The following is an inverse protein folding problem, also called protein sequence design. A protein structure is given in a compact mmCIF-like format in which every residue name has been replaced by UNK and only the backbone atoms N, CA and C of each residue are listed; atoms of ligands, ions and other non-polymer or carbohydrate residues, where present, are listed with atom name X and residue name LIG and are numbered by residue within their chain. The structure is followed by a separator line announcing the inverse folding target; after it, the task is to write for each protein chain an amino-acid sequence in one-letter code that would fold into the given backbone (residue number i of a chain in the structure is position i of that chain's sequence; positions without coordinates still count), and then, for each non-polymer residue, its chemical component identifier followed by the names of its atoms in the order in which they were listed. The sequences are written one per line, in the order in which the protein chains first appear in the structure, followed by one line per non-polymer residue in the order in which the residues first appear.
data_IF_887657331347
#
_entry.id   IF_887657331347
#
_cell.length_a   1.000
_cell.length_b   1.000
_cell.length_c   1.000
_cell.angle_alpha   90.00
_cell.angle_beta   90.00
_cell.angle_gamma   90.00
#
_symmetry.space_group_name_H-M   'P 1'
#
loop_
_entity.id
_entity.type
_entity.pdbx_description
1 polymer ?
#
# COMPACT_ATOMS: atom_id res chain seq x y z
N UNK A 1 -8.72 -0.41 -20.89
CA UNK A 1 -8.00 1.21 -20.81
C UNK A 1 -6.96 1.26 -22.10
N UNK A 2 -6.41 3.16 -22.02
CA UNK A 2 -6.07 2.91 -23.36
C UNK A 2 -4.96 3.92 -23.00
N UNK A 3 -3.28 3.51 -23.67
CA UNK A 3 -2.06 4.10 -23.50
C UNK A 3 -2.03 4.65 -24.51
N UNK A 4 -1.78 6.05 -24.77
CA UNK A 4 -1.00 6.86 -25.65
C UNK A 4 0.38 7.03 -25.55
N UNK A 5 1.48 6.63 -26.48
CA UNK A 5 2.89 7.03 -26.61
C UNK A 5 2.75 7.59 -27.53
N UNK A 6 3.89 8.59 -26.98
CA UNK A 6 4.46 9.87 -27.48
C UNK A 6 5.30 9.62 -28.71
N UNK A 7 6.43 9.13 -28.68
CA UNK A 7 7.20 8.42 -29.75
C UNK A 7 6.45 7.20 -30.31
N UNK A 8 6.03 7.05 -31.28
CA UNK A 8 6.34 5.94 -32.70
C UNK A 8 7.32 4.47 -32.66
N UNK A 9 8.41 5.14 -32.21
CA UNK A 9 9.90 4.39 -32.01
C UNK A 9 10.08 3.21 -31.38
N UNK A 10 9.28 4.30 -29.91
CA UNK A 10 8.88 2.85 -28.86
C UNK A 10 7.66 1.91 -28.58
N UNK A 11 7.00 1.92 -29.05
CA UNK A 11 5.24 1.78 -28.95
C UNK A 11 5.52 0.22 -29.23
N UNK A 12 6.40 -0.41 -29.54
CA UNK A 12 6.55 -1.72 -29.92
C UNK A 12 7.14 -2.67 -28.37
N UNK A 13 8.16 -1.39 -27.78
CA UNK A 13 8.93 -1.66 -26.57
C UNK A 13 7.75 -2.05 -25.69
N UNK A 14 7.06 -0.85 -25.42
CA UNK A 14 5.79 -0.36 -24.36
C UNK A 14 4.78 -1.94 -24.64
N UNK A 15 4.78 -2.06 -25.88
CA UNK A 15 3.44 -3.39 -25.95
C UNK A 15 4.15 -4.80 -25.38
N UNK A 16 5.89 -4.99 -25.78
CA UNK A 16 6.03 -6.14 -24.94
C UNK A 16 6.28 -5.83 -23.63
N UNK A 17 6.54 -4.84 -23.09
CA UNK A 17 6.67 -4.99 -21.70
C UNK A 17 5.52 -4.82 -20.47
N UNK A 18 4.27 -4.52 -21.67
CA UNK A 18 2.87 -4.62 -21.01
C UNK A 18 2.40 -6.38 -20.87
N UNK A 19 2.81 -6.85 -22.14
CA UNK A 19 2.71 -8.49 -22.38
C UNK A 19 3.70 -9.13 -21.22
N UNK A 20 4.59 -8.76 -20.99
CA UNK A 20 5.61 -9.28 -20.16
C UNK A 20 5.79 -8.88 -18.55
N UNK A 21 4.87 -8.30 -18.88
CA UNK A 21 4.42 -7.66 -17.37
C UNK A 21 3.94 -8.98 -16.70
N UNK A 22 3.68 -9.45 -15.73
CA UNK A 22 2.95 -11.15 -15.02
C UNK A 22 1.61 -10.45 -14.71
N UNK A 23 1.12 -9.70 -15.42
CA UNK A 23 -0.39 -9.13 -15.29
C UNK A 23 -1.73 -9.78 -16.04
N UNK A 24 -0.36 -10.32 -16.65
CA UNK A 24 -1.85 -11.33 -17.95
C UNK A 24 -2.69 -10.90 -18.89
N UNK A 25 -1.88 -9.91 -19.29
CA UNK A 25 -2.90 -8.34 -20.15
C UNK A 25 -2.27 -8.71 -21.29
N UNK A 26 -3.21 -8.90 -22.83
CA UNK A 26 -3.46 -8.85 -23.60
C UNK A 26 -3.17 -7.49 -24.68
N UNK A 27 -2.70 -6.46 -24.75
CA UNK A 27 -2.57 -4.91 -24.93
C UNK A 27 -2.59 -5.76 -26.54
N UNK A 28 -3.47 -4.07 -27.57
CA UNK A 28 -3.81 -4.32 -28.52
C UNK A 28 -3.24 -3.17 -28.82
N UNK A 29 -2.21 -2.92 -29.93
CA UNK A 29 -1.91 -1.89 -30.65
C UNK A 29 -2.25 -1.17 -31.72
N UNK A 30 -2.55 -0.09 -31.93
CA UNK A 30 -3.12 0.72 -32.69
C UNK A 30 -2.26 2.15 -33.14
N UNK A 31 -0.93 1.57 -33.55
CA UNK A 31 0.06 2.33 -33.68
C UNK A 31 0.47 3.11 -33.05
N UNK A 32 0.03 4.28 -32.58
CA UNK A 32 0.30 4.99 -31.46
C UNK A 32 -0.59 5.09 -30.01
N UNK A 33 -1.47 4.22 -30.15
CA UNK A 33 -2.44 3.90 -29.14
C UNK A 33 -2.34 2.53 -28.88
N UNK A 34 -2.11 2.15 -27.40
CA UNK A 34 -1.97 0.67 -27.16
C UNK A 34 -3.06 0.68 -26.21
N UNK A 35 -4.14 -0.34 -26.34
CA UNK A 35 -5.73 -0.40 -25.67
C UNK A 35 -5.11 -1.83 -24.95
N UNK A 36 -5.33 -1.63 -23.36
CA UNK A 36 -4.95 -2.78 -22.92
C UNK A 36 -6.70 -3.50 -22.54
N UNK A 37 -6.80 -4.70 -22.92
CA UNK A 37 -8.54 -4.97 -22.20
C UNK A 37 -7.82 -5.67 -20.93
N UNK A 38 -8.68 -5.34 -20.01
CA UNK A 38 -8.39 -5.71 -18.59
C UNK A 38 -9.12 -6.93 -18.42
N UNK A 39 -9.03 -8.43 -18.78
CA UNK A 39 -9.93 -9.98 -19.07
C UNK A 39 -10.42 -9.54 -17.43
N UNK A 40 -11.56 -9.50 -17.32
CA UNK A 40 -12.71 -9.72 -15.99
C UNK A 40 -11.18 -10.54 -15.01
N UNK A 41 -11.59 -10.61 -13.74
CA UNK A 41 -10.02 -11.54 -12.95
C UNK A 41 -11.08 -12.68 -12.47
N UNK A 42 -10.86 -13.60 -12.18
CA UNK A 42 -11.35 -15.07 -12.12
C UNK A 42 -11.03 -15.15 -10.37
N UNK A 43 -12.26 -15.96 -9.99
CA UNK A 43 -12.31 -15.78 -9.04
C UNK A 43 -11.09 -16.39 -7.90
N UNK A 44 -10.55 -17.60 -8.32
CA UNK A 44 -9.22 -17.65 -7.82
C UNK A 44 -8.23 -16.32 -7.79
N UNK A 45 -7.85 -15.44 -8.89
CA UNK A 45 -6.89 -14.18 -8.97
C UNK A 45 -7.59 -13.50 -8.04
N UNK A 46 -8.50 -13.23 -7.78
CA UNK A 46 -9.23 -11.98 -6.31
C UNK A 46 -9.07 -12.46 -5.56
N UNK A 47 -8.70 -13.62 -5.33
CA UNK A 47 -8.23 -14.34 -3.66
C UNK A 47 -6.80 -13.99 -3.87
N UNK A 48 -6.00 -14.13 -4.67
CA UNK A 48 -4.90 -14.08 -4.63
C UNK A 48 -4.60 -13.16 -4.23
N UNK A 49 -4.87 -11.85 -5.36
CA UNK A 49 -4.87 -10.48 -4.90
C UNK A 49 -5.44 -10.14 -3.17
N UNK A 50 -6.38 -10.33 -2.83
CA UNK A 50 -6.73 -10.49 -1.20
C UNK A 50 -5.54 -10.54 -0.34
N UNK A 51 -4.96 -12.45 -0.58
CA UNK A 51 -3.78 -12.67 0.39
C UNK A 51 -2.65 -11.27 0.28
N UNK A 52 -2.81 -11.24 -0.82
CA UNK A 52 -1.34 -10.10 -1.23
C UNK A 52 -1.65 -9.02 -0.15
N UNK A 53 -2.76 -8.43 -0.76
CA UNK A 53 -3.04 -7.30 0.26
C UNK A 53 -3.40 -7.00 1.97
N UNK A 54 -3.59 -8.36 2.38
CA UNK A 54 -3.86 -8.68 3.68
C UNK A 54 -2.04 -8.65 4.35
N UNK A 55 -1.16 -9.28 3.61
CA UNK A 55 -0.33 -9.22 3.57
C UNK A 55 0.78 -8.21 3.44
N UNK A 56 0.39 -7.30 2.99
CA UNK A 56 1.11 -6.13 2.51
C UNK A 56 0.36 -5.21 4.31
N UNK A 57 -0.69 -5.34 4.78
CA UNK A 57 -1.70 -4.66 5.75
C UNK A 57 -0.98 -5.11 6.68
N UNK A 58 -0.73 -6.60 7.15
CA UNK A 58 -0.26 -7.02 8.08
C UNK A 58 1.79 -6.49 8.67
N UNK A 59 2.59 -6.61 7.38
CA UNK A 59 3.92 -5.62 7.34
C UNK A 59 3.78 -4.01 7.99
N UNK A 60 2.80 -3.23 7.35
CA UNK A 60 2.41 -2.25 7.77
C UNK A 60 2.63 -2.09 9.28
N UNK A 61 1.12 -2.95 9.58
CA UNK A 61 0.76 -2.73 10.95
C UNK A 61 2.38 -3.24 12.09
N UNK A 62 2.93 -4.61 11.62
CA UNK A 62 4.42 -4.56 12.15
C UNK A 62 5.17 -3.06 12.36
N UNK A 63 5.44 -2.77 11.11
CA UNK A 63 6.05 -1.42 10.94
C UNK A 63 5.81 -0.24 12.24
N UNK A 64 4.38 -0.12 11.99
CA UNK A 64 3.65 0.60 13.09
C UNK A 64 3.96 0.13 14.57
N UNK A 65 3.74 -1.06 14.61
CA UNK A 65 4.41 -1.44 16.53
C UNK A 65 5.94 -0.92 16.61
N UNK A 66 6.71 -1.20 15.64
CA UNK A 66 7.90 -0.97 15.94
C UNK A 66 8.15 0.78 15.98
N UNK A 67 7.55 1.05 14.96
CA UNK A 67 7.61 2.58 15.21
C UNK A 67 7.40 3.09 16.51
N UNK A 68 5.99 2.79 17.11
CA UNK A 68 5.50 2.90 18.61
C UNK A 68 6.64 2.82 19.51
N UNK A 69 7.74 1.59 19.55
CA UNK A 69 8.54 1.15 20.40
C UNK A 69 9.24 2.25 20.65
N UNK A 70 9.89 2.52 19.02
CA UNK A 70 10.99 3.47 19.21
C UNK A 70 10.66 5.27 19.57
N UNK A 71 9.32 5.53 19.33
CA UNK A 71 8.90 6.48 19.88
C UNK A 71 8.75 6.52 21.45
N UNK A 72 8.05 4.90 21.71
CA UNK A 72 8.30 5.29 23.42
C UNK A 72 9.39 4.86 24.31
N UNK A 73 10.45 4.72 23.65
CA UNK A 73 12.03 4.11 23.91
C UNK A 73 12.40 5.71 24.23
N UNK A 74 12.06 6.58 23.09
CA UNK A 74 12.94 8.11 22.63
C UNK A 74 12.48 9.03 23.94
N UNK A 75 10.83 8.75 24.08
CA UNK A 75 10.30 9.58 24.99
C UNK A 75 10.89 8.96 26.52
N UNK A 76 10.99 8.09 26.87
CA UNK A 76 11.85 7.70 28.32
C UNK A 76 13.25 8.10 28.05
N UNK A 77 13.72 7.97 27.08
CA UNK A 77 15.17 8.77 26.99
C UNK A 77 15.22 10.03 27.11
N UNK A 78 13.78 10.68 26.71
CA UNK A 78 14.30 12.66 27.16
C UNK A 78 13.56 12.39 28.36
N UNK A 79 13.29 11.80 28.95
CA UNK A 79 13.07 12.17 30.48
C UNK A 79 14.10 11.78 31.09
N UNK A 80 14.49 10.79 30.95
CA UNK A 80 16.29 10.25 31.73
C UNK A 80 16.63 11.41 31.61
N UNK A 81 17.46 12.07 30.05
CA UNK A 81 17.93 13.47 30.49
C UNK A 81 17.63 14.75 30.71
N UNK A 82 16.51 14.56 31.15
CA UNK A 82 15.90 15.53 31.87
C UNK A 82 15.12 16.89 31.10
N UNK A 83 15.04 16.56 29.64
CA UNK A 83 14.87 17.41 28.67
C UNK A 83 12.95 17.71 28.69
N UNK A 84 11.97 16.66 29.60
CA UNK A 84 10.92 16.70 29.49
C UNK A 84 10.63 16.23 31.18
N UNK A 85 9.76 16.88 31.60
CA UNK A 85 8.95 16.29 32.98
C UNK A 85 8.09 14.87 32.64
N UNK A 86 7.95 14.77 33.93
CA UNK A 86 6.96 13.23 33.88
C UNK A 86 5.61 13.92 33.68
N UNK A 87 5.25 14.82 33.81
CA UNK A 87 3.57 14.98 32.84
C UNK A 87 3.89 15.30 31.64
N UNK A 88 4.72 15.74 31.33
CA UNK A 88 5.12 15.75 29.79
C UNK A 88 5.33 14.80 29.18
N UNK A 89 5.80 13.58 29.69
CA UNK A 89 6.27 12.22 29.07
C UNK A 89 4.86 11.61 29.23
N UNK A 90 3.87 11.35 30.01
CA UNK A 90 2.80 11.07 30.08
C UNK A 90 2.16 11.51 28.91
N UNK A 91 1.87 12.36 28.42
CA UNK A 91 1.11 13.06 27.29
C UNK A 91 2.04 12.92 26.13
N UNK A 92 3.15 12.41 26.03
CA UNK A 92 3.45 12.22 24.71
C UNK A 92 3.83 10.78 24.53
N UNK A 93 3.35 9.71 25.51
CA UNK A 93 3.23 8.46 25.31
C UNK A 93 1.68 8.40 24.98
N UNK A 94 0.86 8.96 25.80
CA UNK A 94 -0.25 8.72 25.23
C UNK A 94 -1.02 9.51 23.26
N UNK A 95 -0.23 10.36 23.56
CA UNK A 95 -0.18 10.93 22.08
C UNK A 95 0.67 9.81 20.80
N UNK A 96 1.60 9.23 21.54
CA UNK A 96 1.95 8.18 20.64
C UNK A 96 1.15 6.79 20.58
N UNK A 97 0.64 6.56 21.35
CA UNK A 97 -0.50 5.69 21.29
C UNK A 97 -1.85 5.92 20.50
N UNK A 98 -2.49 7.25 20.56
CA UNK A 98 -3.51 7.85 20.24
C UNK A 98 -3.24 7.45 18.04
N UNK A 99 -1.76 7.70 18.21
CA UNK A 99 -1.24 7.89 16.66
C UNK A 99 -1.63 6.74 16.08
N UNK A 100 -0.84 6.05 16.76
CA UNK A 100 -0.62 4.41 16.89
C UNK A 100 -1.77 4.10 16.28
N UNK A 101 -3.02 3.44 17.28
CA UNK A 101 -4.62 3.39 17.13
C UNK A 101 -4.81 3.89 15.98
N UNK A 102 -4.74 5.36 15.64
CA UNK A 102 -5.60 5.60 14.45
C UNK A 102 -4.82 5.18 13.47
N UNK A 103 -3.57 5.47 13.29
CA UNK A 103 -2.81 4.48 12.25
C UNK A 103 -3.23 3.40 12.01
N UNK A 104 -3.49 2.15 12.70
CA UNK A 104 -3.87 0.60 12.87
C UNK A 104 -5.36 0.61 12.30
N UNK A 105 -6.34 1.63 13.22
CA UNK A 105 -7.34 1.59 12.26
C UNK A 105 -7.76 2.24 10.42
N UNK A 106 -6.98 2.70 9.92
CA UNK A 106 -7.03 3.12 8.54
C UNK A 106 -6.33 2.15 8.02
N UNK A 107 -5.37 1.37 8.34
CA UNK A 107 -4.65 0.10 7.69
C UNK A 107 -6.30 -0.86 7.38
N UNK A 108 -6.79 -0.86 8.41
CA UNK A 108 -8.06 -2.10 8.79
C UNK A 108 -9.03 -1.28 7.88
N UNK A 109 -9.54 -0.40 7.93
CA UNK A 109 -10.54 0.24 6.54
C UNK A 109 -9.71 0.45 5.11
N UNK A 110 -8.63 0.68 5.07
CA UNK A 110 -8.29 0.92 3.92
C UNK A 110 -7.91 -1.01 3.31
N UNK A 111 -7.72 -1.90 4.31
CA UNK A 111 -7.77 -3.39 3.40
C UNK A 111 -8.94 -3.70 3.13
N UNK A 112 -10.26 -3.29 3.99
CA UNK A 112 -11.40 -3.74 4.19
C UNK A 112 -11.93 -3.06 2.54
N UNK A 113 -11.53 -1.46 2.33
CA UNK A 113 -12.23 -0.70 1.33
C UNK A 113 -11.60 -1.82 -0.16
N UNK A 114 -10.01 -1.94 -0.27
CA UNK A 114 -9.81 -3.04 -1.24
C UNK A 114 -10.54 -4.61 -1.08
N UNK A 115 -10.45 -5.23 -0.23
CA UNK A 115 -11.01 -6.30 -0.48
C UNK A 115 -12.31 -6.15 -1.13
N UNK A 116 -13.36 -4.92 -0.47
CA UNK A 116 -14.73 -4.96 -1.55
C UNK A 116 -14.59 -4.52 -2.58
N UNK A 117 -14.17 -3.60 -3.16
CA UNK A 117 -13.42 -3.04 -4.17
C UNK A 117 -12.96 -4.71 -5.55
N UNK A 118 -12.24 -5.22 -4.83
CA UNK A 118 -11.55 -6.86 -5.86
C UNK A 118 -12.76 -7.59 -5.88
N UNK A 119 -13.89 -7.59 -5.17
CA UNK A 119 -14.92 -8.69 -4.55
C UNK A 119 -16.33 -7.97 -5.59
N UNK A 120 -16.19 -6.82 -6.10
CA UNK A 120 -17.65 -6.09 -6.43
C UNK A 120 -17.01 -6.23 -7.94
N UNK A 121 -15.86 -5.88 -8.36
CA UNK A 121 -15.39 -5.75 -9.77
C UNK A 121 -15.31 -6.96 -10.65
#
# INVERSE_FOLDING_TARGET
MSIQVWDRGVSKSVEKAIRESNLGLNPVSDGQLIRVPIPPLSEERRLEIIKIASKYTEQAKVAVRNIRREGMDAVKKLEKDGVISEDERKKCEDEVQKLTDASSKKLDEALKDKEKDIKQV
#
